data_IF_145644769922
#
_entry.id   IF_145644769922
#
_cell.length_a   1.000
_cell.length_b   1.000
_cell.length_c   1.000
_cell.angle_alpha   90.00
_cell.angle_beta   90.00
_cell.angle_gamma   90.00
#
_symmetry.space_group_name_H-M   'P 1'
#
loop_
_entity.id
_entity.type
_entity.pdbx_description
1 polymer ?
#
# COMPACT_ATOMS: atom_id res chain seq x y z
N UNK A 1 11.85 -29.61 21.31
CA UNK A 1 11.79 -29.61 19.77
C UNK A 1 10.46 -28.85 19.87
N UNK A 2 10.25 -28.00 18.24
CA UNK A 2 9.70 -27.63 17.48
C UNK A 2 10.64 -27.01 16.11
N UNK A 3 10.23 -26.86 15.26
CA UNK A 3 11.06 -26.27 14.16
C UNK A 3 10.22 -25.68 13.41
N UNK A 4 10.35 -24.34 13.28
CA UNK A 4 9.27 -23.18 12.69
C UNK A 4 10.91 -22.88 12.07
N UNK A 5 10.18 -22.33 10.11
CA UNK A 5 10.64 -21.97 8.86
C UNK A 5 10.42 -21.04 8.76
N UNK A 6 11.51 -20.02 8.71
CA UNK A 6 11.54 -18.82 9.01
C UNK A 6 11.14 -18.36 7.23
N UNK A 7 10.46 -17.30 7.25
CA UNK A 7 10.23 -16.80 5.76
C UNK A 7 11.11 -15.52 6.12
N UNK A 8 11.76 -15.46 4.90
CA UNK A 8 12.91 -14.11 4.37
C UNK A 8 11.89 -12.66 3.96
N UNK A 9 12.04 -12.34 4.94
CA UNK A 9 11.79 -10.84 4.30
C UNK A 9 13.08 -10.07 3.84
N UNK A 10 13.20 -9.92 2.32
CA UNK A 10 14.23 -9.05 1.89
C UNK A 10 14.17 -7.64 2.00
N UNK A 11 14.21 -7.38 2.54
CA UNK A 11 14.41 -5.87 2.48
C UNK A 11 15.68 -5.18 1.42
N UNK A 12 15.68 -5.02 -0.03
CA UNK A 12 15.95 -4.64 -0.47
C UNK A 12 16.51 -2.94 -0.60
N UNK A 13 17.85 -2.24 -0.59
CA UNK A 13 18.39 -1.04 -0.42
C UNK A 13 16.90 -0.05 -0.90
N UNK A 14 17.35 1.28 -0.79
CA UNK A 14 16.68 2.09 -1.91
C UNK A 14 17.57 1.75 -3.33
N UNK A 15 16.15 1.89 -4.11
CA UNK A 15 15.94 1.45 -5.75
C UNK A 15 17.32 2.24 -6.25
N UNK A 16 18.79 1.49 -6.72
CA UNK A 16 19.86 1.86 -7.22
C UNK A 16 20.28 2.08 -8.16
N UNK A 17 19.07 1.02 -8.98
CA UNK A 17 18.84 0.98 -10.15
C UNK A 17 17.37 1.96 -11.24
N UNK A 18 17.50 2.74 -11.61
CA UNK A 18 16.57 3.00 -12.94
C UNK A 18 17.16 2.74 -14.16
N UNK A 19 18.04 1.88 -14.07
CA UNK A 19 18.01 1.32 -15.53
C UNK A 19 17.88 0.53 -16.28
N UNK A 20 16.95 -0.58 -15.61
CA UNK A 20 16.09 -1.58 -16.23
C UNK A 20 14.85 -1.18 -16.84
N UNK A 21 14.18 -0.06 -17.25
CA UNK A 21 13.28 0.24 -18.08
C UNK A 21 13.85 0.20 -19.91
N UNK A 22 15.38 -0.28 -19.95
CA UNK A 22 15.52 -0.05 -21.57
C UNK A 22 16.03 -1.21 -22.19
N UNK A 23 14.70 -1.77 -21.57
CA UNK A 23 14.59 -3.58 -22.27
C UNK A 23 13.49 -4.17 -21.98
N UNK A 24 12.25 -3.28 -22.12
CA UNK A 24 11.40 -3.26 -21.79
C UNK A 24 10.30 -4.34 -23.56
N UNK A 25 9.96 -5.27 -23.85
CA UNK A 25 9.12 -5.56 -25.17
C UNK A 25 8.65 -5.06 -24.56
N UNK A 26 7.86 -4.10 -26.20
CA UNK A 26 7.31 -2.72 -26.09
C UNK A 26 6.36 -2.82 -25.31
N UNK A 27 6.42 -1.63 -24.20
CA UNK A 27 5.36 -0.68 -23.62
C UNK A 27 4.36 -0.89 -24.87
N UNK A 28 2.85 -0.70 -24.40
CA UNK A 28 1.87 -0.34 -25.22
C UNK A 28 2.09 0.86 -25.57
N UNK A 29 1.92 1.53 -26.76
CA UNK A 29 2.19 2.86 -26.94
C UNK A 29 1.08 3.77 -25.95
N UNK A 30 0.44 3.73 -25.05
CA UNK A 30 -0.42 4.16 -24.14
C UNK A 30 -0.78 3.42 -23.02
N UNK A 31 -0.72 3.39 -21.62
CA UNK A 31 -1.18 3.01 -20.86
C UNK A 31 -2.77 3.06 -20.66
N UNK A 32 -3.08 1.75 -20.54
CA UNK A 32 -4.16 1.50 -20.79
C UNK A 32 -5.17 2.10 -18.87
N UNK A 33 -5.56 2.92 -18.68
CA UNK A 33 -6.62 3.46 -17.75
C UNK A 33 -7.62 3.21 -17.81
N UNK A 34 -8.24 2.49 -16.36
CA UNK A 34 -9.77 1.75 -16.39
C UNK A 34 -10.26 2.64 -15.25
N UNK A 35 -11.16 3.55 -15.66
CA UNK A 35 -11.74 4.33 -14.19
C UNK A 35 -12.71 3.53 -13.36
N UNK A 36 -12.81 3.38 -12.45
CA UNK A 36 -14.23 2.91 -12.24
C UNK A 36 -14.83 3.71 -10.86
N UNK A 37 -15.73 4.54 -11.26
CA UNK A 37 -16.91 4.70 -10.26
C UNK A 37 -17.42 3.89 -9.21
N UNK A 38 -17.21 4.05 -8.14
CA UNK A 38 -17.78 3.07 -7.18
C UNK A 38 -18.81 4.15 -5.71
N UNK A 39 -19.55 4.01 -5.89
CA UNK A 39 -20.51 4.35 -5.35
C UNK A 39 -20.37 4.12 -3.64
N UNK A 40 -20.77 5.47 -2.70
CA UNK A 40 -20.76 5.18 -1.35
C UNK A 40 -21.49 6.07 -0.40
N UNK A 41 -21.65 5.68 0.70
CA UNK A 41 -22.82 6.71 1.26
C UNK A 41 -23.92 6.52 0.94
N UNK A 42 -24.73 7.10 1.70
CA UNK A 42 -26.45 7.50 1.99
C UNK A 42 -26.59 8.98 0.98
N UNK A 43 -25.74 9.19 0.66
CA UNK A 43 -25.83 10.76 0.04
C UNK A 43 -25.39 10.85 -1.93
N UNK A 44 -25.20 9.75 -2.11
CA UNK A 44 -24.84 9.63 -3.49
C UNK A 44 -22.97 9.64 -3.79
N UNK A 45 -21.90 9.61 -2.25
CA UNK A 45 -21.12 10.07 -2.80
C UNK A 45 -20.08 9.22 -3.78
N UNK A 46 -19.20 9.68 -4.65
CA UNK A 46 -18.45 8.65 -5.58
C UNK A 46 -16.97 8.56 -5.44
N UNK A 47 -16.03 7.39 -5.67
CA UNK A 47 -14.77 7.55 -5.10
C UNK A 47 -14.53 7.17 -7.01
N UNK A 48 -13.21 7.16 -7.42
CA UNK A 48 -12.67 6.58 -8.56
C UNK A 48 -11.88 5.67 -8.18
N UNK A 49 -11.70 4.43 -8.08
CA UNK A 49 -10.98 3.57 -8.34
C UNK A 49 -10.33 3.48 -9.64
N UNK A 50 -8.69 3.34 -10.01
CA UNK A 50 -8.46 3.42 -11.01
C UNK A 50 -7.93 1.86 -11.30
N UNK A 51 -7.65 1.27 -12.66
CA UNK A 51 -7.01 0.00 -12.84
C UNK A 51 -5.59 0.62 -13.63
N UNK A 52 -4.80 0.30 -13.45
CA UNK A 52 -3.44 0.51 -14.22
C UNK A 52 -2.62 -0.72 -15.41
N UNK A 53 -3.28 -0.77 -16.34
CA UNK A 53 -2.41 -1.92 -17.03
C UNK A 53 -1.32 -1.75 -17.31
N UNK A 54 -0.06 -2.32 -16.78
CA UNK A 54 1.12 -2.23 -16.53
C UNK A 54 1.91 -3.86 -16.74
N UNK A 55 2.99 -3.99 -17.08
CA UNK A 55 3.80 -5.06 -16.74
C UNK A 55 3.48 -5.85 -15.53
N UNK A 56 2.86 -4.77 -14.42
CA UNK A 56 2.93 -5.36 -13.19
C UNK A 56 1.32 -4.22 -13.09
N UNK A 57 -0.17 -5.23 -13.30
CA UNK A 57 -0.71 -4.40 -13.05
C UNK A 57 -1.22 -3.92 -11.67
N UNK A 58 -1.98 -2.98 -11.38
CA UNK A 58 -2.21 -2.58 -9.96
C UNK A 58 -3.43 -1.78 -10.42
N UNK A 59 -4.27 -1.36 -8.87
CA UNK A 59 -5.36 -0.68 -8.53
C UNK A 59 -5.31 0.21 -7.35
N UNK A 60 -5.22 1.62 -7.84
CA UNK A 60 -5.17 2.52 -7.24
C UNK A 60 -6.66 2.80 -6.55
N UNK A 61 -6.36 2.99 -4.94
CA UNK A 61 -7.80 2.70 -4.24
C UNK A 61 -8.34 1.05 -4.24
N UNK A 62 -9.66 1.06 -3.63
CA UNK A 62 -10.21 0.29 -3.25
C UNK A 62 -11.65 0.22 -2.76
N UNK A 63 -12.25 1.42 -2.81
CA UNK A 63 -13.67 2.09 -2.52
C UNK A 63 -13.78 1.70 -0.90
N UNK A 64 -15.11 1.33 -0.59
CA UNK A 64 -15.65 0.78 -0.19
C UNK A 64 -15.63 -0.35 0.46
N UNK A 65 -15.99 -1.35 1.51
CA UNK A 65 -15.78 -2.76 1.74
C UNK A 65 -16.70 -3.33 0.90
N UNK A 66 -17.53 -2.99 0.15
CA UNK A 66 -18.30 -3.28 -0.92
C UNK A 66 -17.75 -2.88 -2.36
N UNK A 67 -17.56 -2.42 -2.95
CA UNK A 67 -16.73 -1.97 -3.87
C UNK A 67 -15.92 -2.92 -4.55
N UNK A 68 -15.63 -3.85 -4.19
CA UNK A 68 -14.50 -4.69 -4.48
C UNK A 68 -15.73 -5.75 -5.55
N UNK A 69 -16.54 -6.67 -5.01
CA UNK A 69 -17.66 -7.47 -5.36
C UNK A 69 -18.44 -6.41 -6.38
N UNK A 70 -18.69 -5.43 -5.62
CA UNK A 70 -20.38 -4.47 -5.99
C UNK A 70 -20.01 -3.81 -7.44
N UNK A 71 -18.76 -3.07 -8.00
CA UNK A 71 -18.46 -2.60 -8.31
C UNK A 71 -16.81 -2.80 -9.42
N UNK A 72 -15.83 -2.92 -8.71
CA UNK A 72 -14.37 -3.38 -9.27
C UNK A 72 -14.34 -4.12 -10.12
N UNK A 73 -14.48 -5.73 -9.51
CA UNK A 73 -14.55 -6.49 -10.02
C UNK A 73 -15.06 -7.21 -11.39
N UNK A 74 -16.55 -6.60 -11.19
CA UNK A 74 -17.66 -6.28 -12.55
C UNK A 74 -16.99 -5.60 -13.61
N UNK A 75 -16.24 -4.09 -13.18
CA UNK A 75 -16.13 -3.28 -14.44
C UNK A 75 -14.52 -3.94 -14.70
N UNK A 76 -13.59 -4.16 -13.93
CA UNK A 76 -12.53 -5.03 -14.73
C UNK A 76 -12.84 -6.01 -15.73
N UNK A 77 -13.85 -6.91 -15.29
CA UNK A 77 -14.64 -7.93 -16.35
C UNK A 77 -15.07 -7.31 -17.43
N UNK A 78 -15.35 -6.04 -17.28
CA UNK A 78 -16.35 -5.83 -18.62
C UNK A 78 -15.03 -4.75 -19.27
N UNK A 79 -13.97 -4.55 -18.75
CA UNK A 79 -12.65 -4.13 -19.34
C UNK A 79 -11.60 -5.34 -19.99
N UNK A 80 -12.30 -6.92 -19.45
CA UNK A 80 -10.97 -8.04 -19.75
C UNK A 80 -9.99 -8.32 -19.20
N UNK A 81 -10.52 -8.20 -17.96
CA UNK A 81 -9.44 -8.31 -16.62
C UNK A 81 -10.29 -9.10 -15.52
N UNK A 82 -9.54 -9.59 -14.47
CA UNK A 82 -9.57 -9.63 -13.31
C UNK A 82 -9.15 -8.97 -12.13
N UNK A 83 -9.51 -8.78 -10.90
CA UNK A 83 -8.57 -8.31 -9.91
C UNK A 83 -7.56 -9.81 -9.62
N UNK A 84 -7.92 -11.15 -10.16
CA UNK A 84 -7.02 -11.79 -9.83
C UNK A 84 -5.43 -11.63 -10.98
N UNK A 85 -5.81 -10.53 -11.85
CA UNK A 85 -4.31 -10.08 -12.64
C UNK A 85 -4.00 -9.23 -11.95
N UNK A 86 -4.15 -8.52 -10.99
CA UNK A 86 -3.95 -7.50 -10.40
C UNK A 86 -2.47 -7.86 -9.19
N UNK A 87 -1.11 -7.03 -9.43
CA UNK A 87 -0.18 -6.91 -9.01
C UNK A 87 0.11 -6.69 -7.16
N UNK A 88 -0.30 -4.99 -7.56
CA UNK A 88 -0.35 -4.35 -7.15
C UNK A 88 -1.90 -3.51 -6.33
N UNK A 89 -2.20 -3.14 -5.19
CA UNK A 89 -3.17 -2.21 -4.49
C UNK A 89 -2.80 -1.38 -3.93
N UNK A 90 -2.69 0.08 -4.28
CA UNK A 90 -2.11 1.44 -3.70
C UNK A 90 -3.02 1.63 -3.17
N UNK A 91 -2.79 2.28 -1.82
CA UNK A 91 -4.15 3.24 -1.66
C UNK A 91 -3.52 4.45 -1.38
N UNK A 92 -3.99 5.48 -1.69
CA UNK A 92 -3.80 6.65 -1.54
C UNK A 92 -3.62 7.21 -0.26
N UNK A 93 -4.53 6.98 0.22
CA UNK A 93 -4.15 7.23 2.14
C UNK A 93 -5.55 6.69 2.84
N UNK A 94 -5.29 6.73 3.86
CA UNK A 94 -5.60 5.98 5.22
C UNK A 94 -7.80 5.97 4.87
N UNK A 95 -8.67 7.11 4.33
CA UNK A 95 -9.52 7.57 4.30
C UNK A 95 -10.33 5.81 3.83
N UNK A 96 -11.84 5.75 4.50
CA UNK A 96 -12.36 4.59 4.67
C UNK A 96 -13.31 4.11 3.27
N UNK A 97 -13.47 5.28 2.62
CA UNK A 97 -13.79 5.40 0.91
C UNK A 97 -12.71 5.11 -0.22
N UNK A 98 -11.46 4.85 0.30
CA UNK A 98 -10.06 4.65 -0.50
C UNK A 98 -9.76 3.61 -0.31
N UNK A 99 -9.49 2.86 1.41
CA UNK A 99 -8.57 1.30 1.65
C UNK A 99 -10.07 1.04 2.14
N UNK A 100 -10.68 1.00 1.97
CA UNK A 100 -12.38 0.63 2.78
C UNK A 100 -12.41 -0.98 2.23
N UNK A 101 -12.57 -0.89 0.94
CA UNK A 101 -12.42 -2.26 0.31
C UNK A 101 -11.11 -3.30 0.27
N UNK A 102 -9.80 -2.94 1.16
CA UNK A 102 -8.98 -3.57 0.72
C UNK A 102 -8.34 -4.75 1.21
N UNK A 103 -9.19 -5.12 2.24
CA UNK A 103 -9.12 -6.65 2.58
C UNK A 103 -10.05 -7.30 1.66
N UNK A 104 -11.28 -7.17 1.00
CA UNK A 104 -12.11 -7.65 0.09
C UNK A 104 -11.11 -7.99 -0.89
N UNK A 105 -10.88 -6.82 -1.78
CA UNK A 105 -10.10 -7.05 -2.83
C UNK A 105 -8.96 -8.02 -2.93
N UNK A 106 -8.47 -7.48 -1.44
CA UNK A 106 -7.44 -8.66 -1.84
C UNK A 106 -7.46 -10.45 -1.48
N UNK A 107 -8.53 -10.14 -0.97
CA UNK A 107 -8.92 -11.57 -1.08
C UNK A 107 -9.45 -12.03 -2.13
N UNK A 108 -9.86 -11.66 -2.94
CA UNK A 108 -10.37 -11.61 -4.17
C UNK A 108 -9.18 -11.76 -5.46
N UNK A 109 -7.85 -11.23 -5.09
CA UNK A 109 -6.65 -11.58 -5.80
C UNK A 109 -6.01 -12.41 -6.44
N UNK A 110 -4.94 -12.73 -6.40
CA UNK A 110 -4.48 -14.08 -6.52
C UNK A 110 -3.65 -13.66 -5.45
N UNK A 111 -2.67 -15.23 -4.84
CA UNK A 111 -1.83 -14.89 -3.98
C UNK A 111 -0.78 -14.21 -4.37
N UNK A 112 -0.15 -13.66 -3.40
CA UNK A 112 1.09 -13.17 -3.66
C UNK A 112 0.79 -11.08 -4.11
N UNK A 113 -0.48 -10.97 -4.22
CA UNK A 113 -0.94 -9.27 -3.88
C UNK A 113 -0.24 -8.74 -3.22
N UNK A 114 0.43 -7.85 -3.62
CA UNK A 114 1.02 -6.63 -2.29
C UNK A 114 0.05 -5.60 -2.03
N UNK A 115 -0.59 -5.22 -0.95
CA UNK A 115 -0.95 -4.12 -0.43
C UNK A 115 0.15 -3.05 -0.02
N UNK A 116 0.05 -1.75 -0.60
CA UNK A 116 0.85 -0.64 -0.34
C UNK A 116 -0.37 0.60 0.64
N UNK A 117 0.32 1.13 1.63
CA UNK A 117 -0.09 2.83 2.24
C UNK A 117 0.88 3.27 2.67
N UNK A 118 1.02 4.70 2.56
CA UNK A 118 1.80 5.31 3.33
C UNK A 118 2.45 5.10 4.88
N UNK A 119 3.32 5.00 5.57
CA UNK A 119 3.68 5.01 6.75
C UNK A 119 2.50 5.61 7.76
N UNK A 120 2.68 6.83 7.61
CA UNK A 120 2.12 7.98 8.64
C UNK A 120 0.32 7.45 8.48
N UNK A 121 -0.10 6.87 7.40
CA UNK A 121 -1.75 6.60 7.49
C UNK A 121 -2.17 5.23 8.00
N UNK A 122 -0.75 4.77 8.53
CA UNK A 122 -1.27 3.35 8.94
C UNK A 122 -1.46 3.69 10.17
N UNK A 123 -1.76 4.12 11.27
CA UNK A 123 -2.41 4.71 12.80
C UNK A 123 -3.86 4.41 12.74
N UNK A 124 -3.96 5.79 11.37
CA UNK A 124 -5.52 5.73 11.38
C UNK A 124 -6.73 5.14 9.77
N UNK A 125 -5.57 4.27 9.54
CA UNK A 125 -6.35 3.62 7.76
C UNK A 125 -7.58 2.62 9.12
N UNK A 126 -8.28 3.11 8.09
CA UNK A 126 -9.38 2.35 7.84
C UNK A 126 -9.69 0.85 7.84
N UNK A 127 -9.99 -0.01 9.18
CA UNK A 127 -9.95 -1.58 8.63
C UNK A 127 -8.81 -1.86 8.76
N UNK A 128 -7.36 -1.31 8.64
CA UNK A 128 -6.16 -1.62 8.94
C UNK A 128 -5.75 -2.83 9.85
N UNK A 129 -6.57 -2.94 11.01
CA UNK A 129 -6.17 -4.01 12.19
C UNK A 129 -5.68 -5.28 11.31
N UNK A 130 -5.77 -5.60 10.14
CA UNK A 130 -5.32 -6.77 9.42
C UNK A 130 -4.19 -6.80 8.59
N UNK A 131 -3.59 -4.68 8.78
CA UNK A 131 -2.67 -4.55 8.06
C UNK A 131 -1.05 -4.25 9.38
N UNK A 132 -1.38 -4.43 10.47
CA UNK A 132 -1.00 -4.43 11.66
C UNK A 132 -0.35 -5.94 11.69
N UNK A 133 -0.86 -7.03 11.35
CA UNK A 133 0.27 -8.16 10.73
C UNK A 133 1.25 -8.23 10.07
N UNK A 134 2.06 -6.86 9.42
CA UNK A 134 3.00 -6.59 9.08
C UNK A 134 4.27 -5.96 10.23
N UNK A 135 4.99 -6.63 10.51
CA UNK A 135 5.87 -5.81 11.50
C UNK A 135 6.18 -4.40 10.90
N UNK A 136 5.93 -3.47 12.50
CA UNK A 136 6.83 -2.52 12.44
C UNK A 136 8.45 -2.71 12.97
N UNK A 137 9.59 -3.31 12.28
CA UNK A 137 10.62 -3.15 13.13
C UNK A 137 10.99 -1.64 13.49
N UNK A 138 10.86 -1.65 14.78
CA UNK A 138 11.64 -0.60 15.57
C UNK A 138 12.93 -1.07 15.52
N UNK A 139 14.00 -0.42 15.37
CA UNK A 139 15.51 -0.62 15.02
C UNK A 139 15.62 -0.38 16.56
N UNK A 140 16.08 -1.59 17.48
CA UNK A 140 16.99 -1.80 18.30
C UNK A 140 18.06 -1.01 18.38
N UNK A 141 18.28 0.53 17.94
CA UNK A 141 20.05 0.62 18.45
C UNK A 141 19.55 1.31 19.93
N UNK A 142 20.57 0.39 20.73
CA UNK A 142 21.03 1.32 22.06
C UNK A 142 21.39 2.46 21.82
N UNK A 143 20.77 3.47 21.21
CA UNK A 143 21.76 4.78 21.79
C UNK A 143 21.95 5.21 23.34
N UNK A 144 23.44 4.75 23.40
CA UNK A 144 23.20 4.90 24.96
C UNK A 144 22.78 6.50 25.06
N UNK A 145 22.19 6.73 26.11
CA UNK A 145 21.67 7.74 26.53
C UNK A 145 23.14 8.42 26.56
N UNK A 146 23.41 9.95 26.35
CA UNK A 146 24.61 10.82 26.13
C UNK A 146 24.06 11.64 27.57
N UNK A 147 24.66 11.54 28.33
CA UNK A 147 24.40 12.40 29.42
C UNK A 147 24.25 14.11 29.12
N UNK A 148 23.21 15.21 29.43
CA UNK A 148 23.05 16.39 29.09
C UNK A 148 24.95 16.84 29.07
N UNK A 149 25.15 17.61 27.77
CA UNK A 149 26.47 17.96 27.99
C UNK A 149 26.15 19.02 29.19
N UNK A 150 26.80 19.52 30.22
CA UNK A 150 27.11 20.75 31.10
C UNK A 150 27.14 22.01 29.77
N UNK A 151 25.96 22.67 29.63
CA UNK A 151 26.39 24.02 29.43
C UNK A 151 26.87 25.15 30.64
N UNK A 152 28.39 25.59 30.77
CA UNK A 152 28.59 26.30 31.12
C UNK A 152 28.07 27.51 30.83
N UNK A 153 27.08 27.92 31.80
CA UNK A 153 27.15 29.69 31.46
C UNK A 153 27.50 30.07 33.19
N UNK A 154 28.69 30.39 32.94
CA UNK A 154 29.55 31.06 33.81
C UNK A 154 28.88 32.56 34.42
N UNK A 155 28.82 32.55 35.43
CA UNK A 155 29.14 33.94 36.32
C UNK A 155 30.14 33.70 37.00
N UNK A 156 30.56 33.76 37.54
CA UNK A 156 31.50 34.45 38.51
C UNK A 156 31.28 35.92 38.46
N UNK A 157 30.63 36.43 39.82
CA UNK A 157 31.02 38.09 40.02
C UNK A 157 29.86 38.25 41.09
N UNK A 158 30.02 38.69 42.81
CA UNK A 158 29.45 38.55 43.95
C UNK A 158 30.10 37.63 44.77
#
# INVERSE_FOLDING_TARGET
>A
MSTWRMYHVHARPAVTVIDRYVNVPGMPTEPRVVPIPCPFGQTGGVVYVYYIDAPQPALVDTGVAASPQATIEPALRAAGVSLKDVRWILATHGHWDHIGGAHAARSMAADGVSLALHAADAPGAYGAEWLSGAAVPLPGRRCRARPPRRTDHGKPLG
#
